data_IF_726606306076
#
_entry.id   IF_726606306076
#
_cell.length_a   1.000
_cell.length_b   1.000
_cell.length_c   1.000
_cell.angle_alpha   90.00
_cell.angle_beta   90.00
_cell.angle_gamma   90.00
#
_symmetry.space_group_name_H-M   'P 1'
#
loop_
_entity.id
_entity.type
_entity.pdbx_description
1 polymer ?
#
# COMPACT_ATOMS: atom_id res chain seq x y z
N UNK A 1 94.35 -17.05 -8.78
CA UNK A 1 95.11 -18.35 -8.51
C UNK A 1 93.42 -19.11 -8.00
N UNK A 2 93.45 -20.76 -8.26
CA UNK A 2 93.54 -21.47 -8.65
C UNK A 2 92.42 -22.45 -8.29
N UNK A 3 92.07 -22.98 -9.69
CA UNK A 3 91.55 -23.90 -10.70
C UNK A 3 90.76 -24.89 -9.76
N UNK A 4 89.36 -25.27 -9.99
CA UNK A 4 89.39 -26.72 -10.64
C UNK A 4 88.81 -27.52 -9.77
N UNK A 5 88.00 -28.57 -9.71
CA UNK A 5 88.08 -29.56 -10.86
C UNK A 5 86.17 -30.27 -10.67
N UNK A 6 86.06 -30.52 -11.86
CA UNK A 6 84.34 -31.38 -12.16
C UNK A 6 85.12 -33.05 -11.24
N UNK A 7 83.53 -33.54 -11.30
CA UNK A 7 83.60 -34.72 -11.44
C UNK A 7 81.79 -35.23 -11.42
N UNK A 8 82.16 -35.63 -13.46
CA UNK A 8 80.66 -36.36 -13.59
C UNK A 8 80.51 -37.63 -13.21
N UNK A 9 79.42 -37.99 -12.12
CA UNK A 9 79.26 -39.33 -12.04
C UNK A 9 78.11 -39.61 -12.95
N UNK A 10 78.23 -40.68 -13.46
CA UNK A 10 77.65 -41.94 -14.77
C UNK A 10 76.83 -42.64 -13.94
N UNK A 11 75.19 -42.20 -14.43
CA UNK A 11 73.68 -43.41 -14.12
C UNK A 11 74.30 -45.39 -14.09
N UNK A 12 73.75 -45.51 -13.56
CA UNK A 12 73.61 -47.19 -14.06
C UNK A 12 71.98 -47.41 -13.42
N UNK A 13 71.77 -47.57 -14.53
CA UNK A 13 70.11 -48.80 -14.63
C UNK A 13 70.00 -49.53 -14.61
N UNK A 14 69.57 -50.17 -13.64
CA UNK A 14 68.88 -51.81 -12.94
C UNK A 14 68.76 -51.78 -11.83
N UNK A 15 67.42 -51.38 -10.89
CA UNK A 15 66.95 -52.51 -10.42
C UNK A 15 65.52 -52.30 -10.48
N UNK A 16 64.68 -53.06 -11.06
CA UNK A 16 63.08 -53.18 -11.09
C UNK A 16 62.74 -53.74 -9.72
N UNK A 17 61.56 -53.14 -9.03
CA UNK A 17 60.43 -54.35 -8.47
C UNK A 17 60.44 -54.51 -7.05
N UNK A 18 59.95 -53.68 -6.20
CA UNK A 18 58.68 -53.79 -5.62
C UNK A 18 58.22 -52.77 -4.53
N UNK A 19 57.04 -52.52 -4.51
CA UNK A 19 56.32 -51.48 -3.55
C UNK A 19 54.97 -51.23 -3.86
N UNK A 20 53.82 -52.08 -3.48
CA UNK A 20 52.59 -51.76 -3.11
C UNK A 20 51.97 -50.34 -3.28
N UNK A 21 51.29 -50.72 -3.83
CA UNK A 21 49.76 -49.77 -4.04
C UNK A 21 49.29 -49.37 -2.75
N UNK A 22 49.79 -48.04 -2.29
CA UNK A 22 48.48 -47.53 -1.43
C UNK A 22 47.42 -46.62 -2.23
N UNK A 23 46.61 -47.83 -2.27
CA UNK A 23 45.33 -46.50 -2.43
C UNK A 23 44.86 -45.38 -1.43
N UNK A 24 45.11 -44.78 -1.17
CA UNK A 24 44.91 -43.31 -0.59
C UNK A 24 43.54 -43.16 -1.00
N UNK A 25 42.24 -43.63 -0.08
CA UNK A 25 41.06 -43.11 -0.91
C UNK A 25 41.06 -41.84 -0.24
N UNK A 26 41.19 -40.59 -1.10
CA UNK A 26 40.97 -39.50 -0.82
C UNK A 26 39.31 -39.35 -0.17
N UNK A 27 38.80 -38.96 0.82
CA UNK A 27 37.36 -38.70 0.97
C UNK A 27 36.77 -38.10 0.02
N UNK A 28 36.22 -38.44 -0.50
CA UNK A 28 35.19 -37.42 -1.46
C UNK A 28 34.13 -36.02 -0.40
N UNK A 29 35.02 -35.23 -0.72
CA UNK A 29 34.07 -34.02 0.28
C UNK A 29 32.92 -33.47 -1.06
N UNK A 30 32.08 -34.24 -1.10
CA UNK A 30 30.95 -33.70 -1.75
C UNK A 30 30.46 -32.60 -0.54
N UNK A 31 31.51 -31.51 -1.54
CA UNK A 31 30.51 -29.80 -1.29
C UNK A 31 28.95 -30.34 -1.44
N UNK A 32 28.18 -30.75 -0.82
CA UNK A 32 27.26 -29.88 -1.02
C UNK A 32 27.21 -28.23 -1.37
N UNK A 33 27.58 -27.94 -2.61
CA UNK A 33 27.12 -26.66 -2.97
C UNK A 33 25.72 -26.64 -2.21
N UNK A 34 25.17 -25.48 -1.62
CA UNK A 34 24.25 -25.01 -1.05
C UNK A 34 23.67 -24.03 -2.20
N UNK A 35 23.07 -24.47 -3.30
CA UNK A 35 22.34 -23.83 -4.00
C UNK A 35 21.71 -22.92 -3.09
N UNK A 36 22.79 -21.56 -3.68
CA UNK A 36 21.81 -20.21 -3.04
C UNK A 36 20.42 -20.30 -3.56
N UNK A 37 19.35 -20.30 -2.70
CA UNK A 37 17.90 -20.40 -2.28
C UNK A 37 17.93 -18.98 -3.77
N UNK A 38 16.96 -19.40 -4.60
CA UNK A 38 16.83 -18.47 -5.78
C UNK A 38 16.38 -17.40 -4.93
N UNK A 39 16.33 -16.32 -5.35
CA UNK A 39 15.40 -15.44 -4.59
C UNK A 39 14.93 -14.32 -5.91
N UNK A 40 14.02 -13.67 -5.73
CA UNK A 40 13.15 -12.91 -5.93
C UNK A 40 13.44 -11.73 -5.61
N UNK A 41 13.23 -9.90 -5.75
CA UNK A 41 13.82 -9.33 -5.63
C UNK A 41 12.80 -8.24 -6.10
N UNK A 42 11.73 -7.72 -5.05
CA UNK A 42 10.76 -7.01 -4.67
C UNK A 42 11.29 -5.77 -3.92
N UNK A 43 11.27 -4.77 -5.22
CA UNK A 43 11.04 -3.27 -4.41
C UNK A 43 10.00 -2.66 -3.77
N UNK A 44 10.75 -2.28 -3.19
CA UNK A 44 9.38 -1.53 -1.74
C UNK A 44 9.80 0.05 -1.81
N UNK A 45 8.77 1.02 -2.38
CA UNK A 45 9.35 2.43 -2.23
C UNK A 45 8.17 3.33 -1.14
N UNK A 46 8.51 3.34 -0.36
CA UNK A 46 7.61 4.13 0.46
C UNK A 46 8.08 5.23 1.20
N UNK A 47 7.41 6.41 1.53
CA UNK A 47 7.40 7.72 2.54
C UNK A 47 8.33 7.21 3.82
N UNK A 48 9.36 6.76 3.78
CA UNK A 48 9.52 6.43 5.68
C UNK A 48 10.46 7.48 6.11
N UNK A 49 10.23 8.70 5.59
CA UNK A 49 10.83 10.04 6.06
C UNK A 49 9.57 11.04 6.07
N UNK A 50 9.86 12.18 6.58
CA UNK A 50 9.16 13.53 6.25
C UNK A 50 7.53 13.57 6.85
N UNK A 51 6.49 14.29 5.84
CA UNK A 51 5.08 14.47 6.70
C UNK A 51 4.53 12.84 6.58
N UNK A 52 4.76 11.92 5.94
CA UNK A 52 4.01 10.80 5.40
C UNK A 52 4.43 9.60 6.20
N UNK A 53 5.42 9.66 6.83
CA UNK A 53 6.10 8.75 7.25
C UNK A 53 5.52 7.76 8.24
N UNK A 54 4.59 7.51 8.78
CA UNK A 54 3.97 7.06 9.49
C UNK A 54 3.15 5.94 8.46
N UNK A 55 2.59 6.63 7.34
CA UNK A 55 1.88 5.66 6.34
C UNK A 55 3.05 4.65 5.51
N UNK A 56 3.86 5.31 5.24
CA UNK A 56 4.50 4.27 4.30
C UNK A 56 5.54 3.30 5.77
N UNK A 57 5.69 3.45 6.69
CA UNK A 57 6.27 2.59 7.84
C UNK A 57 4.92 1.20 7.88
N UNK A 58 3.27 1.92 8.12
CA UNK A 58 2.46 0.88 7.79
C UNK A 58 2.52 0.30 6.70
N UNK A 59 2.64 0.77 5.93
CA UNK A 59 3.12 -0.05 4.32
C UNK A 59 3.77 -0.74 4.47
N UNK A 60 5.22 -0.55 4.44
CA UNK A 60 6.50 -1.88 4.87
C UNK A 60 6.11 -3.06 5.64
N UNK A 61 4.70 -2.66 6.90
CA UNK A 61 4.98 -3.32 7.72
C UNK A 61 3.91 -4.80 7.80
N UNK A 62 3.12 -4.22 6.36
CA UNK A 62 2.37 -4.91 6.05
C UNK A 62 2.80 -5.93 4.94
N UNK A 63 3.68 -5.53 4.12
CA UNK A 63 4.77 -5.99 2.57
C UNK A 63 5.11 -7.01 3.48
N UNK A 64 6.12 -6.70 4.55
CA UNK A 64 7.15 -7.52 5.46
C UNK A 64 6.45 -9.05 6.06
N UNK A 65 5.20 -8.42 6.22
CA UNK A 65 4.72 -9.28 7.59
C UNK A 65 4.59 -10.47 6.28
N UNK A 66 3.70 -10.55 5.00
CA UNK A 66 3.31 -11.66 4.13
C UNK A 66 4.12 -11.97 3.61
N UNK A 67 5.55 -10.99 3.06
CA UNK A 67 6.82 -11.55 2.64
C UNK A 67 7.17 -12.75 3.42
N UNK A 68 7.44 -12.80 4.91
CA UNK A 68 7.96 -13.30 5.94
C UNK A 68 6.98 -14.92 5.99
N UNK A 69 5.61 -14.44 6.21
CA UNK A 69 4.65 -15.78 6.07
C UNK A 69 5.10 -16.62 4.70
N UNK A 70 5.05 -15.96 3.51
CA UNK A 70 5.41 -16.60 2.36
C UNK A 70 7.03 -17.72 2.07
N UNK A 71 8.01 -16.52 3.01
CA UNK A 71 9.17 -17.11 2.97
C UNK A 71 9.28 -18.18 3.82
N UNK A 72 8.17 -18.06 4.85
CA UNK A 72 8.15 -19.39 6.07
C UNK A 72 7.44 -20.55 5.52
N UNK A 73 6.13 -20.52 4.80
CA UNK A 73 5.56 -21.19 3.98
C UNK A 73 6.45 -22.23 2.90
N UNK A 74 7.79 -21.56 2.60
CA UNK A 74 8.71 -22.04 1.24
C UNK A 74 9.07 -21.55 0.32
N UNK A 75 8.43 -20.59 -0.10
CA UNK A 75 8.32 -19.13 -0.73
C UNK A 75 8.19 -19.49 -1.74
N UNK A 76 7.96 -19.33 -2.95
CA UNK A 76 7.32 -18.99 -4.23
C UNK A 76 7.91 -20.53 -4.96
N UNK A 77 6.64 -21.63 -5.01
CA UNK A 77 6.72 -22.37 -5.57
C UNK A 77 7.01 -23.41 -6.99
N UNK A 78 6.73 -22.17 -7.83
CA UNK A 78 6.52 -22.41 -9.46
C UNK A 78 7.78 -21.78 -9.60
N UNK A 79 8.56 -21.16 -8.60
CA UNK A 79 10.05 -20.56 -9.49
C UNK A 79 11.32 -21.51 -8.06
N UNK A 80 11.00 -22.71 -8.18
CA UNK A 80 11.81 -23.95 -7.27
C UNK A 80 11.89 -23.15 -5.73
N UNK A 81 10.75 -22.77 -4.62
CA UNK A 81 10.79 -22.23 -3.61
C UNK A 81 11.46 -20.78 -3.15
N UNK A 82 11.69 -20.22 -4.61
CA UNK A 82 12.18 -18.99 -4.47
C UNK A 82 11.93 -17.95 -3.66
N UNK A 83 12.72 -17.15 -2.34
CA UNK A 83 12.33 -16.71 -1.75
C UNK A 83 12.52 -15.14 -2.06
N UNK A 84 11.32 -14.36 -1.44
CA UNK A 84 11.08 -12.98 -1.53
C UNK A 84 12.25 -12.63 -0.85
N UNK A 85 12.87 -11.71 -1.49
CA UNK A 85 14.02 -10.33 -1.07
C UNK A 85 13.33 -8.99 -1.04
N UNK A 86 12.56 -8.24 -0.08
CA UNK A 86 12.70 -7.01 -0.02
C UNK A 86 13.15 -6.14 -0.01
N UNK A 87 13.45 -5.08 -1.31
CA UNK A 87 14.27 -3.62 -1.46
C UNK A 87 13.91 -2.57 -1.17
N UNK A 88 13.73 -2.27 0.52
CA UNK A 88 13.13 -1.28 0.74
C UNK A 88 13.78 0.13 0.58
N UNK A 89 12.98 1.11 0.28
CA UNK A 89 13.77 2.30 0.22
C UNK A 89 13.18 3.17 0.45
N UNK A 90 13.55 4.60 0.67
CA UNK A 90 12.78 6.03 1.09
C UNK A 90 12.18 6.92 0.50
N UNK A 91 11.41 7.31 -0.30
CA UNK A 91 11.09 8.11 -1.35
C UNK A 91 10.95 9.56 -0.44
N UNK A 92 10.74 9.92 1.21
CA UNK A 92 10.71 10.77 1.17
C UNK A 92 9.26 10.67 1.52
N UNK A 93 9.16 12.25 1.53
CA UNK A 93 7.60 12.69 0.87
C UNK A 93 7.21 13.67 -0.06
N UNK A 94 8.19 13.75 -1.41
CA UNK A 94 8.40 14.70 -2.47
C UNK A 94 8.27 13.75 -3.19
N UNK A 95 7.67 13.78 -4.34
CA UNK A 95 7.88 13.09 -6.19
C UNK A 95 8.96 13.06 -6.55
N UNK A 96 10.14 14.42 -6.74
CA UNK A 96 11.60 13.97 -7.06
C UNK A 96 12.15 12.90 -6.61
N UNK A 97 12.33 12.97 -5.09
CA UNK A 97 12.84 12.17 -4.11
C UNK A 97 12.58 10.81 -4.54
N UNK A 98 11.04 10.64 -4.93
CA UNK A 98 10.28 9.01 -5.53
C UNK A 98 10.76 8.73 -6.69
N UNK A 99 10.79 9.43 -7.71
CA UNK A 99 11.38 9.34 -9.09
C UNK A 99 12.77 8.92 -8.89
N UNK A 100 13.66 9.35 -8.67
CA UNK A 100 14.88 9.36 -8.37
C UNK A 100 15.45 7.88 -7.79
N UNK A 101 14.74 7.72 -6.74
CA UNK A 101 14.98 6.10 -5.93
C UNK A 101 14.40 5.23 -6.72
N UNK A 102 13.25 5.78 -7.35
CA UNK A 102 12.39 4.17 -8.78
C UNK A 102 13.91 4.10 -9.45
N UNK A 103 14.21 5.17 -10.24
CA UNK A 103 15.21 5.69 -11.23
C UNK A 103 16.49 4.36 -10.69
N UNK A 104 17.00 5.05 -9.48
CA UNK A 104 18.43 3.86 -8.94
C UNK A 104 17.72 2.42 -8.70
N UNK A 105 16.53 1.99 -7.86
CA UNK A 105 16.14 0.80 -7.35
C UNK A 105 16.17 -0.01 -8.83
N UNK A 106 15.77 0.26 -9.73
CA UNK A 106 15.71 -0.33 -10.95
C UNK A 106 16.84 -0.60 -12.02
N UNK A 107 17.68 0.23 -11.51
CA UNK A 107 19.27 0.36 -12.28
C UNK A 107 20.30 -0.84 -11.76
N UNK A 108 20.01 -0.94 -9.99
CA UNK A 108 21.24 -1.24 -9.51
C UNK A 108 20.56 -2.93 -8.55
N UNK A 109 19.55 -2.95 -8.66
CA UNK A 109 18.84 -4.36 -8.31
C UNK A 109 18.55 -5.45 -8.58
N UNK A 110 18.22 -5.13 -9.88
CA UNK A 110 17.27 -6.58 -10.79
C UNK A 110 16.02 -6.81 -10.55
N UNK A 111 15.24 -5.87 -10.06
CA UNK A 111 13.89 -6.14 -8.98
C UNK A 111 12.48 -6.46 -10.20
N UNK A 112 11.81 -7.10 -9.85
CA UNK A 112 10.57 -7.87 -10.47
C UNK A 112 9.44 -6.81 -10.92
N UNK A 113 9.76 -6.54 -9.59
CA UNK A 113 8.18 -5.73 -9.27
C UNK A 113 9.18 -4.93 -8.21
N UNK A 114 7.73 -3.77 -8.54
CA UNK A 114 7.63 -2.20 -7.49
C UNK A 114 6.65 -2.64 -6.25
N UNK A 115 6.54 -2.42 -5.28
CA UNK A 115 4.99 -1.90 -4.13
C UNK A 115 5.65 -0.62 -3.64
N UNK A 116 4.46 0.36 -3.79
CA UNK A 116 4.68 1.39 -3.64
C UNK A 116 4.07 2.68 -4.45
N UNK A 117 3.50 3.46 -3.97
CA UNK A 117 3.66 4.34 -2.60
C UNK A 117 2.47 5.12 -2.65
N UNK A 118 2.39 5.27 -0.95
CA UNK A 118 1.10 5.42 0.21
C UNK A 118 0.61 6.84 -0.96
N UNK A 119 1.39 7.71 -0.73
CA UNK A 119 0.99 9.02 -1.14
C UNK A 119 0.44 9.05 -3.17
N UNK A 120 -0.58 9.71 -3.52
CA UNK A 120 -0.54 9.48 -4.75
C UNK A 120 0.69 10.45 -5.77
N UNK A 121 0.85 11.26 -5.45
CA UNK A 121 1.99 12.41 -6.02
C UNK A 121 3.51 11.42 -5.88
N UNK A 122 3.70 10.63 -4.87
CA UNK A 122 4.90 9.70 -5.13
C UNK A 122 4.57 8.81 -6.31
N UNK A 123 3.48 7.54 -6.13
CA UNK A 123 3.11 7.11 -7.05
C UNK A 123 3.37 7.27 -8.37
N UNK A 124 2.37 8.82 -8.98
CA UNK A 124 2.67 9.31 -10.14
C UNK A 124 4.05 9.47 -10.67
N UNK A 125 5.03 10.12 -9.65
CA UNK A 125 6.39 9.85 -10.05
C UNK A 125 7.30 8.97 -10.54
N UNK A 126 6.95 8.01 -9.48
CA UNK A 126 7.96 6.67 -9.59
C UNK A 126 7.27 5.74 -10.73
N UNK A 127 5.44 6.31 -11.05
CA UNK A 127 5.07 4.84 -12.01
C UNK A 127 5.68 5.60 -13.65
N UNK A 128 5.94 7.18 -13.65
CA UNK A 128 6.66 6.77 -14.73
C UNK A 128 8.42 6.63 -15.10
N UNK A 129 8.49 6.07 -13.99
CA UNK A 129 9.87 5.55 -14.42
C UNK A 129 9.79 4.22 -14.84
N UNK A 130 8.92 3.29 -13.76
CA UNK A 130 8.65 2.05 -13.95
C UNK A 130 8.15 1.97 -15.28
N UNK A 131 7.45 2.75 -15.71
CA UNK A 131 6.71 2.25 -16.93
C UNK A 131 7.52 2.60 -18.20
N UNK A 132 8.90 3.55 -18.16
CA UNK A 132 9.58 3.73 -19.22
C UNK A 132 10.85 2.20 -18.75
N UNK A 133 10.15 1.63 -17.93
CA UNK A 133 11.56 0.44 -17.58
C UNK A 133 10.63 -0.93 -17.60
N UNK A 134 9.51 -0.71 -18.45
CA UNK A 134 8.85 -1.96 -18.21
C UNK A 134 8.92 -2.90 -17.19
N UNK A 135 8.71 -2.37 -15.68
CA UNK A 135 8.59 -2.79 -14.71
C UNK A 135 7.43 -2.54 -14.08
N UNK A 136 6.84 -4.13 -13.36
CA UNK A 136 5.44 -3.73 -13.01
C UNK A 136 5.16 -3.10 -11.42
N UNK A 137 4.77 -1.98 -11.52
CA UNK A 137 3.99 -1.05 -9.85
C UNK A 137 2.77 -1.87 -9.69
N UNK A 138 2.74 -2.11 -8.51
CA UNK A 138 1.32 -2.38 -7.85
C UNK A 138 1.08 -1.36 -6.71
N UNK A 139 0.29 -0.44 -6.30
CA UNK A 139 -0.01 0.31 -5.90
C UNK A 139 -1.40 0.43 -4.83
N UNK A 140 -1.49 1.15 -3.46
CA UNK A 140 -2.92 1.39 -2.72
C UNK A 140 -2.75 2.79 -3.08
N UNK A 141 -2.39 3.75 -3.55
CA UNK A 141 -3.33 4.89 -3.72
C UNK A 141 -3.73 5.40 -4.73
N UNK A 142 -4.66 6.20 -4.55
CA UNK A 142 -6.11 6.47 -5.24
C UNK A 142 -6.20 7.15 -6.29
N UNK A 143 -5.02 8.20 -6.66
CA UNK A 143 -5.71 9.19 -7.77
C UNK A 143 -6.10 8.42 -8.76
N UNK A 144 -7.17 8.93 -9.47
CA UNK A 144 -7.17 8.64 -10.69
C UNK A 144 -6.25 8.72 -12.08
N UNK A 145 -6.06 9.43 -11.92
CA UNK A 145 -4.71 9.47 -13.22
C UNK A 145 -3.72 8.56 -12.95
N UNK A 146 -3.63 7.49 -12.47
CA UNK A 146 -2.40 6.76 -11.84
C UNK A 146 -2.78 5.60 -12.73
N UNK A 147 -3.84 5.06 -12.92
CA UNK A 147 -4.55 4.47 -14.05
C UNK A 147 -5.36 4.56 -15.30
N UNK A 148 -5.11 6.17 -15.69
CA UNK A 148 -6.27 7.20 -16.36
C UNK A 148 -4.98 7.20 -17.05
N UNK A 149 -3.84 7.58 -17.29
CA UNK A 149 -2.66 7.71 -18.32
C UNK A 149 -2.35 6.84 -19.45
N UNK A 150 -3.11 5.41 -19.16
CA UNK A 150 -2.75 4.53 -20.22
C UNK A 150 -1.68 3.47 -20.22
N UNK A 151 -0.71 3.92 -19.11
CA UNK A 151 0.47 2.84 -18.35
C UNK A 151 -0.15 1.31 -18.43
N UNK A 152 1.30 0.77 -19.08
CA UNK A 152 0.99 -0.72 -18.97
C UNK A 152 1.55 -1.37 -17.94
N UNK A 153 2.22 -0.95 -17.16
CA UNK A 153 3.06 -1.71 -16.11
C UNK A 153 2.38 -0.89 -14.73
N UNK A 154 1.29 -0.21 -14.64
CA UNK A 154 0.96 0.24 -13.36
C UNK A 154 -0.69 -0.72 -12.68
N UNK A 155 -0.65 -0.98 -11.48
CA UNK A 155 -1.53 -1.76 -11.05
C UNK A 155 -2.08 -1.31 -9.63
N UNK A 156 -3.15 -0.86 -9.95
CA UNK A 156 -4.23 0.03 -8.90
C UNK A 156 -4.94 -0.97 -8.06
N UNK A 157 -4.18 -2.05 -6.84
CA UNK A 157 -5.38 -2.41 -5.84
C UNK A 157 -6.33 -1.79 -5.25
N UNK A 158 -6.63 -0.97 -5.32
CA UNK A 158 -8.29 -0.15 -4.42
C UNK A 158 -8.46 0.73 -5.63
N UNK A 159 -10.42 1.28 -5.10
CA UNK A 159 -10.66 1.56 -6.36
C UNK A 159 -10.38 3.21 -6.15
N UNK A 160 -10.67 4.20 -7.34
CA UNK A 160 -10.37 5.75 -7.34
C UNK A 160 -10.48 6.42 -6.69
N UNK A 161 -9.66 7.32 -6.62
CA UNK A 161 -10.41 8.97 -5.30
C UNK A 161 -11.79 9.15 -5.84
N UNK A 162 -11.90 8.96 -7.32
CA UNK A 162 -13.24 9.47 -7.20
C UNK A 162 -14.59 8.47 -6.98
N UNK A 163 -13.92 7.30 -7.32
CA UNK A 163 -14.52 6.46 -6.73
C UNK A 163 -14.76 6.27 -4.82
N UNK A 164 -14.02 6.24 -4.63
CA UNK A 164 -13.83 6.58 -3.13
C UNK A 164 -14.78 8.01 -2.47
N UNK A 165 -15.16 9.46 -3.21
CA UNK A 165 -15.72 10.17 -3.05
C UNK A 165 -17.29 9.99 -2.93
N UNK A 166 -17.61 8.94 -4.46
CA UNK A 166 -18.86 9.06 -4.55
C UNK A 166 -19.12 7.74 -3.70
N UNK A 167 -18.67 7.22 -3.11
CA UNK A 167 -19.08 6.23 -2.23
C UNK A 167 -19.01 6.90 -0.86
N UNK A 168 -18.64 7.69 -0.82
CA UNK A 168 -18.10 8.19 0.83
C UNK A 168 -19.73 9.23 1.04
N UNK A 169 -20.02 10.01 -0.05
CA UNK A 169 -21.84 10.62 -0.23
C UNK A 169 -22.91 9.57 0.10
N UNK A 170 -22.49 8.68 -0.96
CA UNK A 170 -23.72 8.21 -1.03
C UNK A 170 -24.42 6.83 0.52
N UNK A 171 -23.04 6.45 0.89
CA UNK A 171 -22.97 6.02 2.21
C UNK A 171 -23.50 7.05 3.30
N UNK A 172 -22.90 8.12 3.34
CA UNK A 172 -23.08 9.18 4.09
C UNK A 172 -24.87 9.34 3.77
N UNK A 173 -25.37 9.86 2.78
CA UNK A 173 -26.87 9.81 2.70
C UNK A 173 -27.58 8.64 3.22
N UNK A 174 -27.12 7.63 2.98
CA UNK A 174 -28.30 6.42 3.14
C UNK A 174 -28.09 6.03 4.82
N UNK A 175 -26.73 6.09 5.73
CA UNK A 175 -26.80 6.47 7.27
C UNK A 175 -27.80 7.66 7.81
N UNK A 176 -27.43 8.77 6.91
CA UNK A 176 -28.42 9.90 7.63
C UNK A 176 -29.78 9.58 7.99
N UNK A 177 -29.90 9.22 6.59
CA UNK A 177 -31.87 8.48 5.59
C UNK A 177 -32.03 7.93 7.04
N UNK A 178 -31.06 6.59 7.00
CA UNK A 178 -31.54 5.57 8.23
C UNK A 178 -31.65 5.84 9.83
N UNK A 179 -30.92 7.10 9.77
CA UNK A 179 -31.50 8.23 11.18
C UNK A 179 -32.30 8.99 11.27
N UNK A 180 -33.27 9.00 9.68
CA UNK A 180 -34.26 9.75 9.99
C UNK A 180 -33.99 11.25 9.43
N UNK A 181 -32.73 11.42 9.15
CA UNK A 181 -31.97 12.85 8.55
C UNK A 181 -31.80 13.27 7.29
N UNK A 182 -32.20 14.05 6.88
CA UNK A 182 -32.10 14.24 5.14
C UNK A 182 -30.76 15.17 4.81
N UNK A 183 -30.10 15.11 3.87
CA UNK A 183 -29.09 15.85 3.84
C UNK A 183 -29.43 16.61 2.27
N UNK A 184 -29.23 17.75 2.18
CA UNK A 184 -29.84 18.30 1.12
C UNK A 184 -28.40 19.54 0.89
N UNK A 185 -27.95 19.88 1.93
CA UNK A 185 -26.56 20.74 1.76
C UNK A 185 -25.07 20.27 2.63
N UNK A 186 -24.36 20.15 1.71
CA UNK A 186 -22.80 19.56 1.96
C UNK A 186 -21.47 20.58 1.48
N UNK A 187 -20.77 20.16 2.68
CA UNK A 187 -19.32 21.24 2.51
C UNK A 187 -18.13 20.19 1.87
N UNK A 188 -17.29 20.43 1.25
CA UNK A 188 -15.97 19.83 0.94
C UNK A 188 -14.98 20.80 1.36
N UNK A 189 -14.06 20.05 2.13
CA UNK A 189 -12.66 20.66 2.37
C UNK A 189 -11.74 20.07 1.98
N UNK A 190 -10.78 20.20 1.16
CA UNK A 190 -9.70 19.12 0.61
C UNK A 190 -8.37 20.00 0.74
N UNK A 191 -7.35 18.83 0.61
CA UNK A 191 -6.02 18.94 0.03
C UNK A 191 -5.76 18.96 -1.57
N UNK A 192 -4.65 20.49 -2.08
CA UNK A 192 -4.44 20.49 -3.23
C UNK A 192 -3.81 19.28 -3.83
N UNK A 193 -3.53 18.61 -3.33
CA UNK A 193 -2.50 16.87 -4.55
C UNK A 193 -3.73 16.84 -5.27
N UNK A 194 -2.80 15.50 -5.59
CA UNK A 194 -3.55 14.40 -6.59
C UNK A 194 -4.75 13.96 -6.10
N UNK A 195 -4.14 13.44 -4.92
CA UNK A 195 -5.35 12.52 -4.07
C UNK A 195 -6.74 13.59 -3.29
N UNK A 196 -6.08 14.19 -2.68
CA UNK A 196 -7.68 15.16 -2.33
C UNK A 196 -8.10 16.12 -3.72
N UNK A 197 -8.29 16.52 -4.56
CA UNK A 197 -8.58 16.86 -5.80
C UNK A 197 -9.24 15.92 -6.57
N UNK A 198 -8.59 14.56 -6.71
CA UNK A 198 -9.06 13.81 -7.09
C UNK A 198 -10.86 13.50 -6.21
N UNK A 199 -10.62 12.88 -4.99
CA UNK A 199 -11.52 12.56 -4.53
C UNK A 199 -12.96 12.95 -4.10
N UNK A 200 -12.19 14.65 -3.96
CA UNK A 200 -13.05 16.06 -3.96
C UNK A 200 -14.18 16.28 -5.71
N UNK A 201 -13.40 15.40 -6.51
CA UNK A 201 -13.78 15.56 -7.80
C UNK A 201 -14.87 14.36 -7.82
N UNK A 202 -14.54 13.51 -7.33
CA UNK A 202 -16.01 12.21 -7.13
C UNK A 202 -17.30 12.85 -6.28
N UNK A 203 -17.04 13.48 -4.89
CA UNK A 203 -17.90 13.90 -4.05
C UNK A 203 -18.97 15.05 -4.95
N UNK A 204 -18.08 15.77 -5.76
CA UNK A 204 -19.33 17.06 -6.45
C UNK A 204 -19.48 16.31 -7.34
N UNK A 205 -19.11 15.52 -8.25
CA UNK A 205 -20.27 14.64 -8.92
C UNK A 205 -21.45 13.99 -8.28
N UNK A 206 -20.52 13.49 -7.80
CA UNK A 206 -22.08 12.65 -6.35
C UNK A 206 -22.91 13.80 -6.24
N UNK A 207 -22.81 14.35 -5.41
CA UNK A 207 -23.89 15.46 -5.07
C UNK A 207 -24.88 16.05 -6.20
N UNK A 208 -24.00 16.55 -7.11
CA UNK A 208 -24.30 16.95 -8.49
C UNK A 208 -25.82 16.00 -9.08
N UNK A 209 -25.42 14.34 -9.28
CA UNK A 209 -26.31 13.85 -9.50
C UNK A 209 -27.03 13.59 -8.23
N UNK A 210 -27.36 13.45 -7.05
CA UNK A 210 -28.16 13.32 -6.02
C UNK A 210 -28.82 14.57 -6.07
N UNK A 211 -29.07 15.68 -6.28
CA UNK A 211 -29.39 16.75 -6.38
C UNK A 211 -29.10 17.70 -5.00
N UNK A 212 -27.81 17.59 -4.31
CA UNK A 212 -27.18 17.76 -2.99
C UNK A 212 -26.58 18.96 -3.03
N UNK A 213 -27.17 20.32 -3.15
CA UNK A 213 -26.32 21.54 -3.03
C UNK A 213 -25.27 21.42 -2.22
N UNK A 214 -23.95 22.23 -2.94
CA UNK A 214 -22.54 22.07 -2.24
C UNK A 214 -22.62 23.42 -1.96
N UNK A 215 -22.28 23.78 -0.96
CA UNK A 215 -22.62 25.01 -0.09
C UNK A 215 -21.04 25.63 0.32
N UNK A 216 -19.99 24.71 0.26
CA UNK A 216 -18.68 24.86 0.24
C UNK A 216 -17.74 24.13 -0.28
N UNK A 217 -17.08 24.52 -1.14
CA UNK A 217 -15.92 23.89 -2.03
C UNK A 217 -14.74 24.40 -1.93
N UNK A 218 -13.39 24.28 -1.06
CA UNK A 218 -12.37 24.52 -0.92
C UNK A 218 -11.34 23.88 -0.83
N UNK A 219 -10.33 23.82 -2.17
CA UNK A 219 -8.74 23.04 -2.01
C UNK A 219 -7.83 24.04 -0.74
N UNK A 220 -6.95 23.67 0.16
CA UNK A 220 -6.42 24.05 0.53
C UNK A 220 -4.79 23.48 0.52
N UNK A 221 -3.56 23.74 0.87
CA UNK A 221 -2.06 23.61 0.44
C UNK A 221 -2.29 22.13 1.21
N UNK A 222 -1.43 21.50 0.86
CA UNK A 222 -1.31 20.16 1.82
C UNK A 222 -0.08 20.97 2.79
N UNK A 223 0.16 20.23 4.15
CA UNK A 223 0.22 20.96 5.38
C UNK A 223 0.06 22.29 5.84
N UNK A 224 -1.12 22.55 5.62
CA UNK A 224 -2.34 23.98 6.16
C UNK A 224 -1.63 24.01 7.70
N UNK A 225 -1.45 25.17 8.04
CA UNK A 225 -0.76 25.21 9.71
C UNK A 225 -1.93 26.19 10.36
N UNK A 226 -3.08 26.55 9.97
CA UNK A 226 -3.99 27.65 10.78
C UNK A 226 -5.00 26.70 9.26
N UNK A 227 -6.67 26.18 10.31
CA UNK A 227 -7.22 25.96 9.57
C UNK A 227 -8.81 26.84 9.84
N UNK A 228 -8.36 28.04 11.07
CA UNK A 228 -9.54 28.85 11.81
C UNK A 228 -10.13 29.64 10.52
N UNK A 229 -9.94 29.90 9.02
CA UNK A 229 -10.68 30.60 8.33
C UNK A 229 -11.42 29.39 7.62
N UNK A 230 -11.29 28.44 7.37
CA UNK A 230 -11.88 27.27 6.81
C UNK A 230 -12.98 26.71 7.85
N UNK A 231 -12.96 26.79 8.89
CA UNK A 231 -14.10 26.39 10.30
C UNK A 231 -14.55 27.44 10.01
N UNK A 232 -14.56 28.53 9.89
CA UNK A 232 -15.11 30.00 10.21
C UNK A 232 -16.15 29.68 8.66
N UNK A 233 -15.67 29.92 7.07
CA UNK A 233 -16.35 29.31 6.60
C UNK A 233 -17.36 28.45 6.69
N UNK A 234 -16.94 27.24 7.20
CA UNK A 234 -17.67 25.64 7.55
C UNK A 234 -18.98 26.28 8.33
N UNK A 235 -18.87 27.00 8.88
CA UNK A 235 -19.66 27.22 10.15
C UNK A 235 -21.16 27.95 9.39
N UNK A 236 -20.56 29.18 8.60
CA UNK A 236 -21.66 30.12 8.24
C UNK A 236 -21.91 29.75 6.71
N UNK A 237 -21.57 28.57 6.31
CA UNK A 237 -22.27 27.52 5.11
C UNK A 237 -23.36 27.60 4.98
N UNK A 238 -24.34 27.27 6.50
CA UNK A 238 -24.88 26.13 6.40
C UNK A 238 -25.35 24.85 6.31
N UNK A 239 -24.15 23.98 6.12
CA UNK A 239 -24.12 22.61 5.45
C UNK A 239 -24.29 22.06 6.59
N UNK A 240 -25.08 20.55 6.49
CA UNK A 240 -25.57 19.61 7.10
C UNK A 240 -24.32 18.24 7.51
N UNK A 241 -23.29 18.20 6.07
CA UNK A 241 -22.68 17.29 6.50
C UNK A 241 -21.49 17.92 5.81
N UNK A 242 -20.05 17.67 6.22
CA UNK A 242 -18.39 18.08 6.00
C UNK A 242 -18.01 16.65 5.81
N UNK A 243 -17.32 17.07 4.37
CA UNK A 243 -16.17 15.97 3.77
C UNK A 243 -14.84 16.56 3.63
N UNK A 244 -14.07 16.29 4.91
CA UNK A 244 -12.74 16.47 4.48
C UNK A 244 -11.80 15.57 4.16
N UNK A 245 -11.04 15.86 3.31
CA UNK A 245 -9.99 15.26 2.22
C UNK A 245 -8.76 15.45 2.70
N UNK A 246 -8.08 14.52 3.63
CA UNK A 246 -6.51 14.96 4.31
C UNK A 246 -6.04 14.20 4.71
N UNK A 247 -4.34 13.96 4.60
CA UNK A 247 -3.41 13.60 5.45
C UNK A 247 -3.43 13.57 7.00
N UNK A 248 -2.58 12.93 7.73
CA UNK A 248 -3.09 13.08 9.34
C UNK A 248 -3.05 14.20 9.77
N UNK A 249 -1.59 14.95 9.54
CA UNK A 249 -1.69 16.42 10.02
C UNK A 249 -2.72 17.11 10.02
N UNK A 250 -2.98 17.64 8.50
CA UNK A 250 -4.08 18.35 8.84
C UNK A 250 -5.68 17.63 8.88
N UNK A 251 -6.22 16.40 9.04
CA UNK A 251 -7.19 15.81 9.66
C UNK A 251 -7.08 16.31 11.14
N UNK A 252 -6.23 16.04 11.82
CA UNK A 252 -6.09 16.05 13.28
C UNK A 252 -5.95 18.02 13.51
N UNK A 253 -5.75 18.86 12.51
CA UNK A 253 -5.84 20.53 12.63
C UNK A 253 -7.21 20.75 12.02
N UNK A 254 -7.99 19.76 11.38
CA UNK A 254 -8.92 19.96 11.17
C UNK A 254 -9.97 19.62 12.24
N UNK A 255 -10.43 18.37 12.53
CA UNK A 255 -11.15 17.99 13.55
C UNK A 255 -11.27 18.69 14.97
N UNK A 256 -9.75 18.87 15.17
CA UNK A 256 -9.74 19.53 16.42
C UNK A 256 -10.39 21.29 16.63
N UNK A 257 -9.86 21.99 15.32
CA UNK A 257 -10.75 23.27 15.70
C UNK A 257 -11.72 23.18 15.22
N UNK A 258 -12.44 22.23 14.74
CA UNK A 258 -14.28 22.10 14.34
C UNK A 258 -14.57 21.56 16.10
N UNK A 259 -14.00 20.68 16.59
CA UNK A 259 -14.32 20.39 18.04
C UNK A 259 -14.39 21.79 19.31
N UNK A 260 -13.22 22.46 19.41
CA UNK A 260 -12.76 23.54 19.81
C UNK A 260 -13.98 24.57 19.80
N UNK A 261 -13.94 24.86 17.99
CA UNK A 261 -15.44 26.07 17.92
C UNK A 261 -16.30 25.31 18.34
N UNK A 262 -16.72 24.31 18.79
CA UNK A 262 -18.28 23.73 18.90
C UNK A 262 -19.17 23.49 17.88
N UNK A 263 -18.22 23.01 17.15
CA UNK A 263 -18.83 22.77 15.59
C UNK A 263 -19.36 21.41 15.64
N UNK A 264 -20.73 20.93 15.53
CA UNK A 264 -21.53 20.36 15.32
C UNK A 264 -21.77 19.11 14.49
N UNK A 265 -21.67 20.02 12.70
CA UNK A 265 -21.50 19.43 11.49
C UNK A 265 -21.04 18.44 11.46
N UNK A 266 -21.52 17.00 10.90
CA UNK A 266 -20.91 15.68 11.40
C UNK A 266 -19.75 15.83 10.29
N UNK A 267 -18.50 15.35 10.71
CA UNK A 267 -17.21 15.27 9.60
C UNK A 267 -17.07 13.58 9.24
N UNK A 268 -17.18 13.57 7.67
CA UNK A 268 -17.24 12.34 7.32
C UNK A 268 -15.33 12.39 6.17
N UNK A 269 -14.95 11.76 6.98
CA UNK A 269 -13.32 12.05 6.40
C UNK A 269 -12.73 11.27 5.07
N UNK A 270 -12.04 11.31 4.53
CA UNK A 270 -11.49 10.79 2.74
C UNK A 270 -10.71 9.54 3.00
N UNK A 271 -10.84 9.12 3.60
CA UNK A 271 -9.50 7.55 4.10
C UNK A 271 -8.44 8.58 4.69
N UNK A 272 -7.20 8.20 4.37
CA UNK A 272 -5.98 8.25 4.73
C UNK A 272 -5.93 8.96 6.42
N UNK A 273 -5.97 10.03 6.59
CA UNK A 273 -5.43 10.98 7.70
C UNK A 273 -6.56 10.68 8.87
N UNK A 274 -7.87 9.86 8.22
CA UNK A 274 -8.61 9.41 9.82
C UNK A 274 -8.99 8.34 9.80
N UNK A 275 -8.47 7.35 9.60
CA UNK A 275 -8.27 6.08 9.73
C UNK A 275 -6.89 4.96 10.33
N UNK A 276 -6.18 5.94 10.92
CA UNK A 276 -5.03 4.96 11.43
C UNK A 276 -5.11 5.55 13.14
N UNK A 277 -4.25 4.63 13.75
CA UNK A 277 -4.18 4.68 15.50
C UNK A 277 -4.13 6.21 15.58
N UNK A 278 -3.28 6.75 14.60
CA UNK A 278 -2.67 8.16 15.72
C UNK A 278 -3.54 9.54 15.13
N UNK A 279 -4.28 8.87 14.48
CA UNK A 279 -5.31 10.29 14.76
C UNK A 279 -6.37 10.33 16.06
N UNK A 280 -7.05 8.86 16.11
CA UNK A 280 -7.24 8.50 17.46
C UNK A 280 -6.59 8.97 18.54
N UNK A 281 -5.32 8.91 18.75
CA UNK A 281 -4.14 9.23 19.63
C UNK A 281 -4.03 10.63 20.09
N UNK A 282 -4.16 11.54 18.90
CA UNK A 282 -3.56 12.90 18.14
C UNK A 282 -4.71 13.59 19.12
N UNK A 283 -5.96 12.89 18.50
CA UNK A 283 -7.38 13.90 19.04
C UNK A 283 -7.85 13.61 20.14
N UNK A 284 -7.95 11.92 20.69
CA UNK A 284 -8.74 11.59 21.94
C UNK A 284 -10.20 11.78 21.81
N UNK A 285 -11.25 12.07 22.69
CA UNK A 285 -12.14 12.02 23.01
C UNK A 285 -12.91 13.09 21.09
N UNK A 286 -11.81 13.49 20.68
CA UNK A 286 -12.80 14.20 19.83
C UNK A 286 -12.71 13.55 18.41
N UNK A 287 -12.15 12.47 18.60
CA UNK A 287 -12.02 11.49 17.51
C UNK A 287 -13.33 10.33 17.21
N UNK A 288 -14.24 10.39 18.43
CA UNK A 288 -15.18 9.38 18.96
C UNK A 288 -16.40 9.65 18.00
N UNK A 289 -16.79 9.09 17.41
CA UNK A 289 -18.29 9.30 16.24
C UNK A 289 -17.57 9.34 14.93
N UNK A 290 -16.51 10.03 14.72
CA UNK A 290 -15.78 10.38 13.17
C UNK A 290 -15.98 9.81 12.30
N UNK A 291 -17.35 9.08 11.05
CA UNK A 291 -17.18 8.97 10.44
C UNK A 291 -15.89 8.88 8.66
N UNK A 292 -15.60 7.61 8.26
CA UNK A 292 -14.48 8.18 6.95
C UNK A 292 -14.96 6.92 5.97
N UNK A 293 -14.98 7.20 4.71
CA UNK A 293 -14.60 6.35 3.92
C UNK A 293 -13.11 5.60 3.88
N UNK A 294 -13.55 4.14 4.06
CA UNK A 294 -12.21 3.38 3.66
C UNK A 294 -11.83 2.30 2.42
N UNK A 295 -11.02 1.81 1.89
CA UNK A 295 -10.94 1.24 0.71
C UNK A 295 -11.37 0.22 1.12
N UNK A 296 -11.08 -0.57 2.34
CA UNK A 296 -10.79 -1.92 3.42
C UNK A 296 -10.57 -1.35 4.63
N UNK A 297 -11.46 -2.34 5.75
CA UNK A 297 -11.07 -2.29 7.28
C UNK A 297 -10.15 -3.83 7.82
N UNK A 298 -9.53 -3.62 8.88
CA UNK A 298 -9.21 -4.73 9.39
C UNK A 298 -9.84 -5.90 10.31
N UNK A 299 -11.50 -5.14 10.49
CA UNK A 299 -12.75 -5.94 11.11
C UNK A 299 -13.09 -6.78 9.72
N UNK A 300 -12.82 -6.85 8.76
CA UNK A 300 -13.49 -7.83 7.67
C UNK A 300 -13.43 -9.17 7.70
N UNK A 301 -11.92 -9.15 8.05
CA UNK A 301 -11.13 -10.52 7.92
C UNK A 301 -10.21 -10.77 9.42
N UNK A 302 -10.29 -10.33 10.47
CA UNK A 302 -9.81 -10.56 11.51
C UNK A 302 -8.80 -11.89 11.98
N UNK A 303 -9.38 -12.90 11.18
CA UNK A 303 -8.50 -14.03 11.59
C UNK A 303 -6.87 -13.72 10.58
N UNK A 304 -6.75 -12.85 9.33
CA UNK A 304 -6.00 -12.39 8.83
C UNK A 304 -4.76 -11.36 9.47
N UNK A 305 -6.22 -10.18 9.54
CA UNK A 305 -5.46 -8.93 10.40
C UNK A 305 -4.81 -8.84 11.60
N UNK A 306 -5.47 -10.43 12.52
CA UNK A 306 -5.06 -10.46 13.66
C UNK A 306 -3.57 -10.92 13.98
N UNK A 307 -3.01 -11.39 12.69
CA UNK A 307 -1.40 -11.65 12.65
C UNK A 307 -0.64 -10.39 12.59
N UNK A 308 -1.15 -9.26 12.05
CA UNK A 308 -0.42 -8.08 12.04
C UNK A 308 -0.37 -7.54 13.75
N UNK A 309 -1.63 -7.28 14.38
CA UNK A 309 -1.96 -6.65 15.10
C UNK A 309 -0.95 -7.78 16.61
N UNK A 310 -0.91 -8.62 16.14
CA UNK A 310 -0.32 -9.42 16.99
C UNK A 310 1.59 -9.51 17.10
N UNK A 311 1.94 -9.09 15.55
CA UNK A 311 3.26 -8.58 15.75
C UNK A 311 3.79 -7.33 15.83
N UNK A 312 2.75 -6.47 15.52
CA UNK A 312 3.19 -4.82 14.99
C UNK A 312 2.65 -4.20 16.47
N UNK A 313 1.52 -4.58 17.57
CA UNK A 313 1.22 -3.69 18.61
C UNK A 313 -0.26 -2.76 18.25
N UNK A 314 -1.09 -2.86 17.26
CA UNK A 314 -1.78 -2.19 16.57
C UNK A 314 -2.74 -2.52 15.67
N UNK A 315 -4.00 -2.07 15.32
CA UNK A 315 -4.98 -2.91 14.19
C UNK A 315 -4.10 -2.77 13.05
N UNK A 316 -4.58 -3.76 12.37
CA UNK A 316 -4.03 -3.54 10.94
C UNK A 316 -4.68 -2.20 9.97
N UNK A 317 -4.08 -1.26 9.64
CA UNK A 317 -4.14 0.20 9.09
C UNK A 317 -4.74 -0.30 7.52
N UNK A 318 -5.49 0.33 6.92
CA UNK A 318 -5.72 0.22 5.29
C UNK A 318 -4.82 0.08 5.02
N UNK A 319 -3.53 1.29 4.82
CA UNK A 319 -2.35 1.00 4.05
C UNK A 319 -1.56 -0.21 4.41
N UNK A 320 -1.05 -0.74 5.15
CA UNK A 320 -0.68 -1.97 5.70
C UNK A 320 -1.22 -3.51 5.23
N UNK A 321 -3.08 -3.44 4.70
CA UNK A 321 -3.59 -4.00 4.55
C UNK A 321 -3.71 -4.25 3.15
N UNK A 322 -3.70 -2.96 2.42
CA UNK A 322 -3.87 -3.05 0.91
C UNK A 322 -2.69 -4.10 0.40
N UNK A 323 -1.45 -2.70 0.87
CA UNK A 323 -0.15 -3.34 0.61
C UNK A 323 -0.06 -5.25 0.45
N UNK A 324 -0.16 -5.77 1.75
CA UNK A 324 0.17 -6.86 2.02
C UNK A 324 -0.93 -7.38 0.88
N UNK A 325 -1.97 -7.30 0.32
CA UNK A 325 -2.44 -7.97 -0.41
C UNK A 325 -1.82 -7.45 -1.98
N UNK A 326 -1.10 -6.35 -2.00
CA UNK A 326 -0.92 -6.31 -3.26
C UNK A 326 0.42 -7.15 -3.40
N UNK A 327 0.91 -7.40 -2.28
CA UNK A 327 2.29 -8.50 -2.60
C UNK A 327 1.71 -9.71 -2.56
N UNK A 328 0.57 -10.57 -2.41
CA UNK A 328 0.15 -11.38 -2.14
C UNK A 328 -0.47 -11.77 -4.02
N UNK A 329 -1.22 -11.09 -4.04
CA UNK A 329 -1.59 -10.50 -5.62
C UNK A 329 -0.30 -10.69 -6.39
N UNK A 330 0.56 -10.17 -6.05
CA UNK A 330 2.08 -9.91 -7.05
C UNK A 330 2.67 -11.55 -6.98
N UNK A 331 3.06 -12.52 -6.11
CA UNK A 331 3.45 -13.07 -5.96
C UNK A 331 2.22 -14.44 -6.55
N UNK A 332 1.03 -14.14 -6.24
CA UNK A 332 -0.04 -15.53 -7.11
C UNK A 332 0.30 -14.65 -8.98
N UNK A 333 0.10 -13.93 -9.08
CA UNK A 333 0.90 -13.60 -10.57
C UNK A 333 2.17 -14.18 -11.33
N UNK A 334 3.15 -14.30 -10.04
CA UNK A 334 4.58 -14.83 -10.38
C UNK A 334 4.16 -16.22 -10.35
N UNK A 335 3.50 -17.14 -9.89
CA UNK A 335 3.27 -18.24 -9.72
C UNK A 335 2.24 -18.62 -10.91
N UNK A 336 1.76 -17.77 -11.46
CA UNK A 336 0.66 -18.14 -12.86
C UNK A 336 1.81 -17.92 -13.56
N UNK A 337 2.73 -16.78 -13.78
CA UNK A 337 3.55 -16.97 -15.40
C UNK A 337 4.55 -17.76 -14.83
N UNK A 338 4.93 -18.50 -13.93
CA UNK A 338 6.42 -19.11 -13.52
C UNK A 338 7.47 -18.64 -14.04
N UNK A 339 7.74 -17.65 -13.77
CA UNK A 339 8.93 -16.41 -14.14
C UNK A 339 8.85 -15.28 -12.97
N UNK A 340 9.65 -14.98 -13.05
CA UNK A 340 10.14 -13.58 -12.29
C UNK A 340 10.44 -12.60 -12.80
N UNK A 341 10.65 -12.67 -14.32
CA UNK A 341 10.53 -11.54 -15.23
C UNK A 341 9.44 -10.53 -15.41
N UNK A 342 10.05 -9.36 -15.54
CA UNK A 342 8.68 -8.43 -15.05
C UNK A 342 7.99 -8.49 -16.31
N UNK A 343 7.97 -8.43 -17.69
CA UNK A 343 7.25 -8.32 -18.63
C UNK A 343 5.96 -10.01 -18.39
N UNK A 344 6.29 -10.98 -17.99
CA UNK A 344 5.89 -11.72 -17.32
C UNK A 344 4.93 -11.76 -16.82
N UNK A 345 4.94 -11.46 -15.76
CA UNK A 345 4.43 -10.86 -14.93
C UNK A 345 3.41 -9.37 -14.85
N UNK A 346 3.79 -8.50 -15.59
CA UNK A 346 2.92 -7.41 -15.97
C UNK A 346 1.52 -8.52 -16.71
N UNK A 347 2.21 -9.16 -17.99
CA UNK A 347 1.43 -10.21 -18.72
C UNK A 347 -0.14 -10.69 -17.43
N UNK A 348 0.67 -11.77 -16.78
CA UNK A 348 -0.23 -12.04 -15.76
C UNK A 348 -1.00 -11.40 -14.89
N UNK A 349 -0.57 -10.19 -14.53
CA UNK A 349 -1.30 -9.08 -13.55
C UNK A 349 -2.79 -8.85 -14.73
N UNK A 350 -2.19 -8.56 -15.73
CA UNK A 350 -3.22 -7.72 -16.57
C UNK A 350 -4.80 -8.14 -16.94
N UNK A 351 -5.69 -7.68 -16.50
CA UNK A 351 -6.87 -8.80 -17.17
C UNK A 351 -7.33 -9.65 -16.02
N UNK A 352 -6.51 -10.11 -15.16
CA UNK A 352 -6.46 -11.51 -14.39
C UNK A 352 -7.40 -10.92 -13.24
N UNK A 353 -7.94 -11.94 -12.49
CA UNK A 353 -9.05 -11.80 -11.09
C UNK A 353 -8.11 -12.76 -10.35
N UNK A 354 -7.49 -12.15 -9.09
CA UNK A 354 -6.93 -13.38 -7.96
C UNK A 354 -8.15 -12.78 -6.92
N UNK A 355 -7.40 -14.49 -6.17
CA UNK A 355 -9.13 -14.61 -4.92
C UNK A 355 -8.15 -15.72 -3.93
N UNK A 356 -8.35 -15.55 -2.98
CA UNK A 356 -7.70 -16.23 -1.60
C UNK A 356 -6.81 -15.21 -0.91
N UNK A 357 -6.30 -16.43 0.05
CA UNK A 357 -5.08 -15.56 0.66
C UNK A 357 -5.43 -14.47 1.33
N UNK A 358 -4.70 -13.45 1.19
CA UNK A 358 -5.01 -11.66 1.65
C UNK A 358 -6.06 -10.80 0.77
N UNK A 359 -6.37 -11.60 -0.67
CA UNK A 359 -7.28 -10.56 -0.98
C UNK A 359 -8.69 -11.05 -0.57
N UNK A 360 -9.17 -11.89 0.70
CA UNK A 360 -10.24 -12.21 1.66
C UNK A 360 -10.78 -10.98 2.36
N UNK A 361 -9.17 -10.02 2.61
CA UNK A 361 -9.33 -9.08 3.62
C UNK A 361 -10.19 -7.73 3.13
N UNK A 362 -10.05 -7.95 1.73
CA UNK A 362 -10.97 -6.76 1.11
C UNK A 362 -12.32 -6.95 0.76
N UNK A 363 -13.31 -6.10 0.64
CA UNK A 363 -14.59 -6.09 0.74
C UNK A 363 -15.24 -7.31 -0.32
N UNK A 364 -14.29 -6.74 -1.26
CA UNK A 364 -15.04 -8.03 -2.78
C UNK A 364 -14.19 -9.36 -2.47
N UNK A 365 -13.49 -9.55 -1.73
CA UNK A 365 -12.65 -11.15 -1.42
C UNK A 365 -12.06 -11.52 -2.57
N UNK A 366 -11.69 -10.19 -3.69
CA UNK A 366 -10.99 -10.80 -4.76
C UNK A 366 -10.07 -9.39 -4.92
N UNK A 367 -9.24 -9.32 -5.59
CA UNK A 367 -8.59 -8.32 -6.98
C UNK A 367 -8.69 -8.68 -8.32
N UNK A 368 -9.80 -7.75 -9.21
CA UNK A 368 -9.50 -7.97 -10.29
C UNK A 368 -9.05 -6.71 -11.62
N UNK A 369 -8.18 -6.93 -12.02
CA UNK A 369 -7.37 -5.69 -13.00
C UNK A 369 -8.12 -5.96 -14.42
N UNK A 370 -8.78 -4.66 -14.70
CA UNK A 370 -8.89 -4.17 -16.06
C UNK A 370 -8.19 -4.29 -16.58
N UNK A 371 -8.23 -3.80 -18.03
CA UNK A 371 -7.29 -3.04 -18.85
C UNK A 371 -6.45 -2.12 -18.75
N UNK A 372 -7.05 -0.84 -17.63
CA UNK A 372 -6.08 -0.06 -17.60
C UNK A 372 -4.60 -0.67 -16.39
N UNK A 373 -5.38 -2.04 -15.66
CA UNK A 373 -4.68 -2.11 -14.50
C UNK A 373 -5.43 -1.44 -13.21
N UNK A 374 -6.78 -0.76 -13.53
CA UNK A 374 -7.65 -0.42 -11.80
C UNK A 374 -8.30 -2.02 -11.28
N UNK A 375 -8.54 -2.37 -10.41
CA UNK A 375 -9.06 -3.53 -9.83
C UNK A 375 -10.34 -3.12 -9.75
N UNK A 376 -11.30 -3.79 -10.36
CA UNK A 376 -12.61 -3.48 -10.34
C UNK A 376 -13.50 -4.11 -9.33
N UNK A 377 -13.22 -5.11 -8.63
CA UNK A 377 -13.76 -5.74 -7.47
C UNK A 377 -13.35 -5.15 -5.84
N UNK A 378 -12.82 -3.64 -6.20
CA UNK A 378 -12.44 -3.21 -4.88
C UNK A 378 -14.05 -2.28 -4.10
N UNK A 379 -14.22 -2.68 -3.18
CA UNK A 379 -15.71 -2.13 -2.62
C UNK A 379 -15.30 -1.38 -1.39
N UNK A 380 -15.20 0.04 -1.40
CA UNK A 380 -15.49 0.66 -0.14
C UNK A 380 -16.03 0.91 1.24
N UNK A 381 -15.98 1.09 2.07
CA UNK A 381 -16.58 0.83 3.28
C UNK A 381 -16.81 2.07 4.00
N UNK A 382 -17.78 2.67 4.99
CA UNK A 382 -17.41 3.12 5.76
C UNK A 382 -17.23 2.77 7.04
N UNK A 383 -16.20 3.18 7.31
CA UNK A 383 -16.16 2.98 9.52
C UNK A 383 -16.29 4.00 10.12
N UNK A 384 -16.26 3.97 11.51
CA UNK A 384 -16.68 5.18 12.58
C UNK A 384 -15.63 4.35 13.98
N UNK A 385 -15.17 5.90 14.28
CA UNK A 385 -14.36 5.50 15.48
C UNK A 385 -15.35 5.44 16.90
N UNK A 386 -15.05 4.19 17.68
CA UNK A 386 -15.78 3.96 18.46
C UNK A 386 -14.98 3.59 19.41
N UNK A 387 -14.95 3.93 20.74
CA UNK A 387 -14.07 3.38 21.82
C UNK A 387 -12.45 3.04 21.85
N UNK A 388 -12.20 4.13 20.67
CA UNK A 388 -10.36 3.62 20.35
C UNK A 388 -10.51 3.23 18.86
N UNK A 389 -11.31 2.09 18.53
CA UNK A 389 -11.46 1.14 17.40
C UNK A 389 -11.96 1.72 16.14
N UNK A 390 -11.59 1.23 14.98
CA UNK A 390 -12.43 1.86 13.81
C UNK A 390 -13.48 0.67 13.21
N UNK A 391 -14.58 0.84 13.28
CA UNK A 391 -15.63 -0.65 13.13
C UNK A 391 -16.18 0.08 12.17
N UNK A 392 -16.41 -0.65 11.06
CA UNK A 392 -17.07 -0.91 9.62
C UNK A 392 -18.48 -1.00 9.78
N UNK A 393 -19.49 0.23 9.50
CA UNK A 393 -20.60 0.54 9.42
C UNK A 393 -21.41 0.40 8.60
N UNK A 394 -20.80 0.39 7.21
CA UNK A 394 -21.43 0.31 6.10
C UNK A 394 -20.27 -0.16 4.71
N UNK A 395 -21.16 -0.94 3.71
CA UNK A 395 -22.39 -1.70 3.43
C UNK A 395 -22.96 -2.36 4.53
N UNK A 396 -24.43 -2.64 5.02
CA UNK A 396 -24.99 -3.20 5.64
C UNK A 396 -24.21 -5.05 5.67
N UNK A 397 -24.42 -4.87 4.92
CA UNK A 397 -24.17 -6.62 4.48
C UNK A 397 -22.57 -7.09 5.25
N UNK A 398 -21.26 -6.18 5.27
CA UNK A 398 -20.49 -6.68 5.97
C UNK A 398 -20.35 -5.75 7.16
N UNK A 399 -21.28 -4.61 7.34
CA UNK A 399 -21.34 -3.78 9.06
C UNK A 399 -21.12 -4.64 9.64
N UNK A 400 -20.15 -4.53 11.03
CA UNK A 400 -19.82 -4.68 12.35
C UNK A 400 -20.30 -4.25 13.46
N UNK A 401 -21.24 -2.81 13.24
CA UNK A 401 -21.77 -2.57 13.64
C UNK A 401 -22.97 -1.57 12.99
N UNK A 402 -23.90 -0.90 13.85
CA UNK A 402 -25.13 -0.19 13.41
C UNK A 402 -24.18 1.22 13.45
N UNK A 403 -24.50 2.38 12.41
CA UNK A 403 -23.66 3.21 11.91
C UNK A 403 -24.56 4.44 13.35
N UNK A 404 -23.85 5.23 14.21
CA UNK A 404 -24.47 6.16 14.93
C UNK A 404 -24.42 7.74 14.10
N UNK A 405 -25.24 8.11 13.86
CA UNK A 405 -25.15 9.84 13.18
C UNK A 405 -25.27 10.62 13.92
N UNK A 406 -24.89 11.67 14.41
CA UNK A 406 -24.96 12.78 15.43
C UNK A 406 -25.06 14.02 14.98
N UNK A 407 -26.08 14.61 14.81
CA UNK A 407 -26.15 15.73 13.95
C UNK A 407 -26.21 16.88 15.28
#
# INVERSE_FOLDING_TARGET
>A
MSKTSSHRGRINRRTVLAGTASLIAAPWISSTARAQAKQVNIGVIMPLSGANAQFGTNSRNGIELVADEINAAGGIKALGNAKINLIVADATSTPTTAGTVAQRMISQNEVTAILGAFASSLTIAISEVTERRDIPLLTMSFADQITGRGYKNIFQVVAKASALGKAQLDYTVAIAQAAGTRIDKIAIMYEDTAYGTAQAGGLRAAAKAANIELVMDDAYPLGITDTTPLINKLRASGAQAVFPVSYLNDSLLLIRTMRQQRITIPAIGGAAGYVIPDFEKGLGEFAEGVLSIAPANYDLDTGLTDRFRKRFGYFMVHEALEHAVALDVLVQAIEKAKSAKAEDVTMALRGAKFTGGWTNAMTGGAVEFDSSGLNTASIPVMVQWRKKELVTVWPKDVAKGAAEWKS
#
